data_IF_115329506338
#
_entry.id   IF_115329506338
#
_cell.length_a   1.000
_cell.length_b   1.000
_cell.length_c   1.000
_cell.angle_alpha   90.00
_cell.angle_beta   90.00
_cell.angle_gamma   90.00
#
_symmetry.space_group_name_H-M   'P 1'
#
loop_
_entity.id
_entity.type
_entity.pdbx_description
1 polymer ?
#
# COMPACT_ATOMS: atom_id res chain seq x y z
N UNK A 1 -27.51 -5.73 11.30
CA UNK A 1 -25.69 -6.11 11.25
C UNK A 1 -24.92 -4.78 10.59
N UNK A 2 -24.19 -4.05 11.81
CA UNK A 2 -23.72 -3.19 10.96
C UNK A 2 -22.24 -3.70 10.08
N UNK A 3 -22.50 -3.66 8.97
CA UNK A 3 -20.92 -3.35 8.76
C UNK A 3 -19.54 -2.37 9.10
N UNK A 4 -18.52 -3.64 10.01
CA UNK A 4 -17.40 -2.87 9.99
C UNK A 4 -16.66 -2.30 9.12
N UNK A 5 -15.88 -1.29 9.19
CA UNK A 5 -15.28 -0.43 8.74
C UNK A 5 -13.96 0.37 9.26
N UNK A 6 -12.72 -0.32 8.91
CA UNK A 6 -11.38 0.45 9.52
C UNK A 6 -10.68 0.92 8.20
N UNK A 7 -10.29 2.57 8.76
CA UNK A 7 -9.68 3.25 7.73
C UNK A 7 -8.37 3.72 8.64
N UNK A 8 -7.39 4.23 8.03
CA UNK A 8 -5.97 5.39 7.61
C UNK A 8 -5.85 6.02 6.57
N UNK A 9 -5.64 7.23 7.23
CA UNK A 9 -5.72 8.44 6.68
C UNK A 9 -4.42 9.55 6.54
N UNK A 10 -3.84 9.12 5.65
CA UNK A 10 -2.61 10.10 5.73
C UNK A 10 -2.55 11.26 4.36
N UNK A 11 -2.39 12.75 4.69
CA UNK A 11 -2.66 13.39 3.75
C UNK A 11 -1.08 13.91 3.38
N UNK A 12 -0.70 14.51 4.78
CA UNK A 12 1.23 15.12 4.39
C UNK A 12 1.91 14.03 3.33
N UNK A 13 2.77 14.76 2.10
CA UNK A 13 3.76 13.99 1.43
C UNK A 13 4.65 13.76 2.88
N UNK A 14 5.58 12.33 2.43
CA UNK A 14 6.36 12.29 3.44
C UNK A 14 7.85 11.40 2.67
N UNK A 15 8.99 12.06 2.82
CA UNK A 15 10.15 11.40 1.93
C UNK A 15 10.55 9.96 2.67
N UNK A 16 10.50 9.15 1.72
CA UNK A 16 10.08 7.58 2.42
C UNK A 16 11.66 7.43 1.27
N UNK A 17 12.50 5.95 1.82
CA UNK A 17 13.02 5.25 1.61
C UNK A 17 12.84 4.12 1.01
N UNK A 18 13.77 2.95 0.46
CA UNK A 18 13.76 1.60 0.13
C UNK A 18 13.44 1.01 1.50
N UNK A 19 12.73 -0.26 1.51
CA UNK A 19 12.14 -0.55 2.61
C UNK A 19 10.94 -0.19 3.73
N UNK A 20 10.74 1.23 3.52
CA UNK A 20 9.90 1.40 4.61
C UNK A 20 8.37 1.52 4.63
N UNK A 21 7.75 1.12 5.38
CA UNK A 21 6.32 0.95 5.51
C UNK A 21 5.73 1.94 6.07
N UNK A 22 4.91 2.51 4.53
CA UNK A 22 4.07 3.80 4.55
C UNK A 22 3.04 3.76 5.49
N UNK A 23 2.12 2.79 5.87
CA UNK A 23 1.28 2.59 6.74
C UNK A 23 1.19 1.36 7.11
N UNK A 24 0.28 1.03 8.44
CA UNK A 24 -0.08 0.10 9.05
C UNK A 24 -1.18 -0.18 9.41
N UNK A 25 -2.61 -0.62 9.13
CA UNK A 25 -3.77 -0.88 9.61
C UNK A 25 -4.28 -2.37 10.35
N UNK A 26 -4.68 -2.08 11.56
CA UNK A 26 -5.20 -2.99 12.41
C UNK A 26 -6.69 -3.42 12.22
N UNK A 27 -6.90 -4.30 12.20
CA UNK A 27 -8.47 -5.30 12.24
C UNK A 27 -7.94 -6.59 12.62
N UNK A 28 -9.54 -6.74 13.60
CA UNK A 28 -9.72 -7.96 14.53
C UNK A 28 -9.75 -9.13 13.33
N UNK A 29 -9.48 -10.45 14.12
CA UNK A 29 -9.68 -11.53 12.52
C UNK A 29 -11.46 -11.09 12.51
N UNK A 30 -11.61 -12.10 11.11
CA UNK A 30 -12.26 -12.19 10.26
C UNK A 30 -12.00 -11.87 8.69
N UNK A 31 -13.08 -11.93 7.87
CA UNK A 31 -12.72 -11.53 6.02
C UNK A 31 -12.72 -10.20 6.01
N UNK A 32 -11.67 -9.93 5.03
CA UNK A 32 -11.75 -8.46 5.03
C UNK A 32 -11.74 -8.37 3.24
N UNK A 33 -12.32 -7.61 3.20
CA UNK A 33 -11.94 -6.34 1.32
C UNK A 33 -10.72 -5.37 1.66
N UNK A 34 -9.90 -5.04 1.20
CA UNK A 34 -9.68 -4.00 1.39
C UNK A 34 -8.84 -3.66 0.50
N UNK A 35 -8.78 -1.55 0.31
CA UNK A 35 -8.00 -1.19 -0.95
C UNK A 35 -7.77 -0.01 -0.21
N UNK A 36 -6.59 0.12 -1.23
CA UNK A 36 -5.42 0.94 -0.55
C UNK A 36 -5.06 2.45 -1.88
N UNK A 37 -4.64 3.21 -1.39
CA UNK A 37 -4.10 4.14 -2.63
C UNK A 37 -2.81 5.01 -1.84
N UNK A 38 -2.41 5.38 -2.86
CA UNK A 38 -0.95 6.35 -2.33
C UNK A 38 -0.31 7.12 -3.52
N UNK A 39 -0.14 8.23 -3.53
CA UNK A 39 0.40 9.58 -4.82
C UNK A 39 2.03 9.23 -4.52
N UNK A 40 2.19 8.84 -5.38
CA UNK A 40 4.26 8.70 -5.58
C UNK A 40 4.68 9.46 -6.38
N UNK A 41 6.00 10.47 -6.16
CA UNK A 41 6.54 11.34 -6.46
C UNK A 41 7.96 11.17 -6.58
N UNK A 42 8.83 10.75 -7.39
CA UNK A 42 10.13 11.33 -7.45
C UNK A 42 10.81 12.66 -7.70
N UNK A 43 11.47 13.51 -6.63
CA UNK A 43 12.21 14.67 -6.40
C UNK A 43 13.36 14.76 -6.83
N UNK A 44 13.81 13.57 -7.28
CA UNK A 44 15.25 13.16 -7.86
C UNK A 44 15.00 14.37 -9.10
N UNK A 45 15.64 15.05 -9.42
CA UNK A 45 16.09 15.63 -10.72
C UNK A 45 16.60 15.06 -11.67
N UNK A 46 17.55 14.59 -11.27
CA UNK A 46 18.91 13.32 -12.41
C UNK A 46 19.08 12.19 -12.07
N UNK A 47 18.05 11.54 -11.53
CA UNK A 47 18.21 10.08 -11.28
C UNK A 47 16.23 9.41 -11.42
N UNK A 48 15.93 8.45 -12.38
CA UNK A 48 14.99 7.54 -12.60
C UNK A 48 14.50 6.47 -11.06
N UNK A 49 13.56 6.82 -10.73
CA UNK A 49 13.32 5.69 -9.32
C UNK A 49 12.87 4.26 -9.93
N UNK A 50 12.85 3.20 -10.00
CA UNK A 50 11.86 2.19 -10.07
C UNK A 50 11.52 2.07 -8.42
N UNK A 51 10.42 1.91 -8.60
CA UNK A 51 9.52 1.47 -7.11
C UNK A 51 8.69 0.05 -7.19
N UNK A 52 8.49 -0.59 -6.38
CA UNK A 52 7.54 -1.74 -5.85
C UNK A 52 6.73 -0.60 -4.74
N UNK A 53 5.41 -1.14 -5.02
CA UNK A 53 4.59 -0.99 -3.69
C UNK A 53 3.77 -1.95 -3.05
N UNK A 54 3.77 -2.26 -2.27
CA UNK A 54 2.73 -3.85 -1.92
C UNK A 54 2.15 -3.41 -0.38
N UNK A 55 0.64 -3.71 -0.70
CA UNK A 55 -0.22 -3.94 0.46
C UNK A 55 -0.09 -5.34 0.72
N UNK A 56 0.05 -5.82 1.78
CA UNK A 56 -0.01 -6.71 2.10
C UNK A 56 -1.14 -7.23 3.61
N UNK A 57 -1.71 -8.35 3.17
CA UNK A 57 -2.63 -8.71 4.38
C UNK A 57 -2.53 -9.99 4.83
N UNK A 58 -1.77 -10.40 5.52
CA UNK A 58 -1.21 -12.22 5.70
C UNK A 58 -0.56 -12.24 4.80
N UNK A 59 -0.87 -13.54 3.91
CA UNK A 59 0.41 -14.12 2.96
C UNK A 59 -0.61 -13.56 1.89
N UNK A 60 -1.76 -12.87 1.62
CA UNK A 60 -2.15 -12.70 0.24
C UNK A 60 -1.84 -10.67 0.34
N UNK A 61 -1.32 -10.19 -0.91
CA UNK A 61 -0.54 -9.21 -1.44
C UNK A 61 -1.71 -8.92 -2.90
N UNK A 62 -1.11 -7.40 -3.08
CA UNK A 62 -1.29 -6.60 -4.33
C UNK A 62 0.11 -5.74 -4.66
N UNK A 63 0.61 -5.99 -5.66
CA UNK A 63 1.85 -5.46 -6.34
C UNK A 63 1.72 -4.37 -7.24
N UNK A 64 2.05 -3.12 -7.29
CA UNK A 64 2.32 -2.30 -8.27
C UNK A 64 4.06 -1.95 -8.47
N UNK A 65 4.28 -1.99 -9.64
CA UNK A 65 5.62 -1.64 -10.71
C UNK A 65 5.86 -0.90 -11.11
N UNK A 66 6.00 0.39 -10.53
CA UNK A 66 6.43 1.61 -11.65
C UNK A 66 7.93 1.95 -11.32
N UNK A 67 8.07 2.93 -12.62
CA UNK A 67 9.17 3.24 -13.06
C UNK A 67 9.13 5.21 -12.76
N UNK A 68 9.39 5.78 -12.08
CA UNK A 68 9.20 7.32 -12.11
C UNK A 68 10.57 8.13 -12.42
N UNK A 69 10.32 8.63 -13.63
CA UNK A 69 11.56 9.93 -14.36
C UNK A 69 11.90 10.78 -13.13
N UNK A 70 13.05 11.37 -13.84
CA UNK A 70 13.64 13.18 -13.20
C UNK A 70 12.34 13.50 -12.90
N UNK A 71 12.59 14.41 -11.75
CA UNK A 71 11.65 15.78 -11.15
C UNK A 71 11.86 16.60 -12.45
N UNK A 72 10.77 17.61 -12.69
CA UNK A 72 11.15 18.91 -13.66
C UNK A 72 11.76 18.50 -15.09
N UNK A 73 11.63 17.07 -15.21
CA UNK A 73 12.00 16.81 -16.82
C UNK A 73 10.76 16.16 -17.70
N UNK A 74 10.64 16.29 -18.94
CA UNK A 74 9.18 16.02 -19.84
C UNK A 74 9.22 14.43 -19.39
N UNK A 75 9.17 14.26 -18.17
CA UNK A 75 8.70 12.53 -18.12
C UNK A 75 7.87 12.56 -16.74
N UNK A 76 7.57 11.07 -17.01
CA UNK A 76 6.56 11.20 -15.46
C UNK A 76 6.68 10.79 -14.46
N UNK A 77 7.00 11.67 -13.28
CA UNK A 77 7.57 12.06 -12.25
C UNK A 77 6.66 11.65 -11.03
N UNK A 78 5.25 11.87 -11.13
CA UNK A 78 4.13 11.38 -10.39
C UNK A 78 3.15 10.37 -10.70
N UNK A 79 2.83 9.83 -9.74
CA UNK A 79 1.46 8.82 -10.14
C UNK A 79 1.30 8.02 -8.95
N UNK A 80 -0.36 7.86 -9.27
CA UNK A 80 -1.55 7.33 -8.04
C UNK A 80 -1.24 5.75 -8.46
N UNK A 81 -1.25 5.19 -6.97
CA UNK A 81 -1.11 3.85 -7.16
C UNK A 81 -2.60 3.49 -6.25
N UNK A 82 -2.68 2.09 -6.84
CA UNK A 82 -4.00 1.74 -6.19
C UNK A 82 -3.73 -0.31 -5.92
N UNK A 83 -4.53 -0.41 -4.70
CA UNK A 83 -4.34 -1.61 -4.58
C UNK A 83 -5.57 -2.25 -4.00
N UNK A 84 -5.71 -3.24 -4.31
CA UNK A 84 -6.95 -4.37 -3.90
C UNK A 84 -6.47 -5.62 -3.31
N UNK A 85 -6.69 -5.99 -2.07
CA UNK A 85 -6.96 -7.38 -1.62
C UNK A 85 -7.59 -8.12 -0.64
N UNK A 86 -8.03 -8.96 -0.55
CA UNK A 86 -9.12 -10.12 0.35
C UNK A 86 -7.71 -10.82 0.89
N UNK A 87 -8.75 -11.00 2.25
CA UNK A 87 -7.74 -12.00 3.48
C UNK A 87 -8.12 -12.13 4.36
N UNK A 88 -8.55 -13.47 4.97
CA UNK A 88 -9.07 -14.01 6.22
C UNK A 88 -8.18 -13.79 7.37
N UNK A 89 -8.45 -13.37 8.17
CA UNK A 89 -7.16 -13.81 9.56
C UNK A 89 -8.62 -14.65 10.12
N UNK A 90 -7.80 -15.63 10.67
CA UNK A 90 -8.71 -17.07 11.44
C UNK A 90 -8.91 -16.58 12.66
N UNK A 91 -10.08 -16.75 13.31
CA UNK A 91 -10.31 -16.39 14.58
C UNK A 91 -11.33 -16.04 14.69
N UNK A 92 -11.86 -15.55 16.19
CA UNK A 92 -13.29 -14.83 16.06
C UNK A 92 -13.03 -13.81 16.96
N UNK A 93 -11.93 -13.53 16.96
CA UNK A 93 -11.34 -11.64 18.59
C UNK A 93 -11.62 -10.15 17.72
N UNK A 94 -12.05 -9.80 18.09
CA UNK A 94 -13.00 -8.58 18.02
C UNK A 94 -11.58 -7.49 18.42
N UNK A 95 -10.41 -7.88 18.88
CA UNK A 95 -9.40 -6.69 18.89
C UNK A 95 -8.75 -6.53 17.53
N UNK A 96 -8.51 -5.58 17.81
CA UNK A 96 -7.84 -5.28 16.18
C UNK A 96 -6.10 -5.35 16.76
N UNK A 97 -5.85 -6.72 15.90
CA UNK A 97 -4.54 -6.82 15.76
C UNK A 97 -3.66 -7.35 14.95
N UNK A 98 -4.47 -7.97 14.08
CA UNK A 98 -4.29 -8.17 12.39
C UNK A 98 -3.53 -7.43 11.70
N UNK A 99 -2.47 -6.83 11.26
CA UNK A 99 -1.91 -5.71 10.34
C UNK A 99 -2.11 -5.91 8.80
N UNK A 100 -2.52 -5.16 8.75
CA UNK A 100 -1.93 -4.74 6.54
C UNK A 100 -1.28 -3.70 6.81
N UNK A 101 -0.05 -3.93 5.53
CA UNK A 101 0.60 -3.00 5.45
C UNK A 101 1.11 -2.84 4.07
N UNK A 102 1.10 -1.38 3.85
CA UNK A 102 1.87 -0.83 2.38
C UNK A 102 3.10 -0.47 2.91
N UNK A 103 4.18 -1.16 1.94
CA UNK A 103 5.64 -1.05 2.13
C UNK A 103 6.10 -0.67 0.67
N UNK A 104 6.86 0.36 0.91
CA UNK A 104 7.80 0.53 -1.00
C UNK A 104 9.33 0.21 -0.68
N UNK A 105 9.48 -0.46 -1.92
CA UNK A 105 10.91 -0.92 -2.28
C UNK A 105 11.31 0.24 -3.45
N UNK A 106 12.72 0.23 -3.31
CA UNK A 106 13.43 1.36 -4.41
C UNK A 106 14.27 0.94 -4.72
N UNK A 107 14.36 0.96 -5.97
CA UNK A 107 16.01 -0.17 -7.05
C UNK A 107 15.87 1.24 -8.31
N UNK A 108 17.51 1.96 -8.03
CA UNK A 108 18.40 1.48 -7.13
C UNK A 108 18.46 1.93 -5.90
N UNK A 109 19.02 1.03 -5.15
CA UNK A 109 19.01 1.65 -3.41
C UNK A 109 20.12 2.29 -3.04
N UNK A 110 20.54 3.41 -2.21
CA UNK A 110 21.51 4.11 -2.16
C UNK A 110 21.39 5.49 -1.07
N UNK A 111 22.35 6.14 -0.58
CA UNK A 111 22.04 7.32 0.21
C UNK A 111 20.77 8.28 -0.21
N UNK A 112 20.71 8.31 -1.67
CA UNK A 112 19.90 9.27 -2.99
C UNK A 112 18.37 8.61 -3.17
N UNK A 113 18.38 7.25 -2.80
CA UNK A 113 17.46 6.70 -3.45
C UNK A 113 16.05 6.70 -2.33
N UNK A 114 15.16 7.50 -2.93
CA UNK A 114 14.06 8.37 -2.29
C UNK A 114 12.77 8.93 -3.09
N UNK A 115 11.66 8.83 -2.64
CA UNK A 115 10.74 9.55 -3.38
C UNK A 115 9.65 9.97 -2.20
N UNK A 116 9.07 10.84 -2.68
CA UNK A 116 7.81 11.30 -1.73
C UNK A 116 6.73 11.02 -2.22
N UNK A 117 5.71 10.13 -0.59
CA UNK A 117 4.35 9.64 -0.63
C UNK A 117 3.68 10.13 0.02
N UNK A 118 2.46 10.29 -0.17
CA UNK A 118 1.27 11.30 0.24
C UNK A 118 0.24 10.75 -0.38
N UNK A 119 -1.11 11.52 0.05
CA UNK A 119 -2.42 11.00 0.39
C UNK A 119 -2.65 9.74 0.30
N UNK A 120 -2.18 9.16 1.11
CA UNK A 120 -2.43 7.61 1.89
C UNK A 120 -3.20 7.22 2.22
N UNK A 121 -4.21 5.88 1.60
CA UNK A 121 -5.73 5.68 2.61
C UNK A 121 -5.48 4.11 2.46
N UNK A 122 -5.37 3.38 3.50
CA UNK A 122 -6.31 2.11 3.75
C UNK A 122 -7.48 2.16 4.19
N UNK A 123 -8.15 1.42 3.11
CA UNK A 123 -9.71 1.08 3.88
C UNK A 123 -10.02 -0.69 3.84
N UNK A 124 -10.57 -1.20 4.77
CA UNK A 124 -10.91 -2.51 4.81
C UNK A 124 -12.06 -2.99 5.96
N UNK A 125 -12.79 -3.37 4.84
CA UNK A 125 -13.99 -3.57 4.69
C UNK A 125 -14.75 -5.32 5.36
N UNK A 126 -15.78 -5.35 6.20
CA UNK A 126 -15.60 -6.86 6.73
C UNK A 126 -17.15 -7.24 5.91
N UNK A 127 -16.27 -8.61 5.64
CA UNK A 127 -17.16 -9.56 4.45
C UNK A 127 -17.43 -10.60 5.46
N UNK A 128 -18.67 -11.23 4.65
CA UNK A 128 -18.91 -12.72 5.73
C UNK A 128 -17.85 -13.54 4.78
N UNK A 129 -17.48 -14.23 4.27
CA UNK A 129 -16.40 -14.68 3.35
C UNK A 129 -15.87 -14.18 2.31
N UNK A 130 -15.22 -15.35 2.08
CA UNK A 130 -14.27 -15.12 0.81
C UNK A 130 -13.94 -16.47 -0.03
N UNK A 131 -14.64 -16.33 -1.02
CA UNK A 131 -14.79 -17.40 -1.95
C UNK A 131 -13.71 -17.50 -2.74
N UNK A 132 -12.59 -18.25 -2.83
CA UNK A 132 -10.96 -18.33 -3.56
C UNK A 132 -11.38 -19.07 -5.02
N UNK A 133 -11.91 -18.76 -6.10
CA UNK A 133 -11.43 -19.30 -7.41
C UNK A 133 -9.69 -19.26 -7.68
N UNK A 134 -9.85 -20.79 -8.35
CA UNK A 134 -9.21 -20.93 -9.29
C UNK A 134 -8.93 -20.37 -10.51
N UNK A 135 -8.29 -19.63 -11.48
CA UNK A 135 -8.15 -18.70 -12.91
C UNK A 135 -8.02 -19.89 -13.59
N UNK A 136 -9.51 -19.78 -14.68
CA UNK A 136 -9.57 -20.74 -16.06
C UNK A 136 -8.09 -20.22 -17.16
#
# INVERSE_FOLDING_TARGET
>A
MATQVFSCFHDAQKKVSSGSKLATLLVPDGSWFVVAKVNVDNDNTSTYQTLTAQLTAGQDFDVNHVRLGPSGVHSVDVMALAFTVVHTFPGTSNVAKNTIDLVITLDPVGPNAFVSAGQLKITAIRVDSIDANTPV
#
